data_IF_076009929757
#
_entry.id   IF_076009929757
#
_cell.length_a   1.000
_cell.length_b   1.000
_cell.length_c   1.000
_cell.angle_alpha   90.00
_cell.angle_beta   90.00
_cell.angle_gamma   90.00
#
_symmetry.space_group_name_H-M   'P 1'
#
loop_
_entity.id
_entity.type
_entity.pdbx_description
1 polymer ?
#
# COMPACT_ATOMS: atom_id res chain seq x y z
N UNK A 1 12.43 -7.82 -11.22
CA UNK A 1 12.83 -6.08 -11.63
C UNK A 1 11.92 -5.14 -10.82
N UNK A 2 12.56 -4.14 -9.93
CA UNK A 2 11.91 -3.13 -9.20
C UNK A 2 10.61 -2.56 -10.53
N UNK A 3 9.37 -2.09 -9.76
CA UNK A 3 8.82 -0.88 -10.48
C UNK A 3 8.79 0.48 -9.43
N UNK A 4 9.09 1.35 -10.81
CA UNK A 4 9.45 2.77 -10.01
C UNK A 4 8.23 4.01 -10.43
N UNK A 5 7.91 3.99 -9.82
CA UNK A 5 6.49 5.72 -9.82
C UNK A 5 7.65 6.65 -10.51
N UNK A 6 6.68 7.65 -11.74
CA UNK A 6 7.60 8.26 -12.14
C UNK A 6 6.26 9.59 -12.17
N UNK A 7 6.73 10.79 -12.43
CA UNK A 7 6.19 11.97 -13.08
C UNK A 7 6.37 12.82 -14.06
N UNK A 8 5.94 13.75 -14.97
CA UNK A 8 6.84 14.25 -15.92
C UNK A 8 6.21 15.91 -15.53
N UNK A 9 7.13 16.50 -15.26
CA UNK A 9 7.50 18.18 -14.50
C UNK A 9 6.73 18.98 -15.75
N UNK A 10 6.12 18.40 -17.30
CA UNK A 10 5.97 19.03 -18.14
C UNK A 10 4.14 19.36 -18.24
N UNK A 11 3.29 17.96 -18.25
CA UNK A 11 2.28 17.42 -17.95
C UNK A 11 1.63 17.05 -17.29
N UNK A 12 2.33 16.58 -15.85
CA UNK A 12 1.85 16.31 -14.39
C UNK A 12 1.64 14.60 -14.82
N UNK A 13 1.76 14.19 -15.46
CA UNK A 13 1.68 12.58 -15.71
C UNK A 13 2.33 11.97 -14.77
N UNK A 14 1.37 10.87 -13.95
CA UNK A 14 2.08 10.40 -12.85
C UNK A 14 2.14 8.57 -13.69
N UNK A 15 3.40 7.97 -13.87
CA UNK A 15 3.14 6.46 -14.36
C UNK A 15 4.58 6.09 -13.29
N UNK A 16 3.95 4.07 -13.86
CA UNK A 16 4.63 3.49 -13.16
C UNK A 16 5.48 2.24 -14.20
N UNK A 17 6.88 1.93 -14.21
CA UNK A 17 7.82 1.39 -15.08
C UNK A 17 8.68 0.20 -14.35
N UNK A 18 8.77 -0.76 -14.76
CA UNK A 18 9.80 -1.74 -14.51
C UNK A 18 10.66 -1.54 -15.25
N UNK A 19 11.50 -1.20 -13.78
CA UNK A 19 13.43 -0.41 -14.23
C UNK A 19 14.42 -1.16 -12.92
N UNK A 20 15.26 -1.59 -13.53
CA UNK A 20 16.59 -1.92 -13.23
C UNK A 20 17.17 -1.30 -11.81
N UNK A 21 17.81 -1.27 -11.06
CA UNK A 21 18.39 0.03 -10.31
C UNK A 21 19.53 0.68 -11.05
N UNK A 22 20.02 0.01 -11.74
CA UNK A 22 21.18 0.74 -12.63
C UNK A 22 20.70 1.12 -14.16
N UNK A 23 19.31 0.76 -14.58
CA UNK A 23 19.63 1.72 -15.27
C UNK A 23 18.88 3.66 -15.24
N UNK A 24 19.60 4.43 -16.41
CA UNK A 24 19.08 5.70 -16.13
C UNK A 24 17.24 5.98 -16.49
N UNK A 25 17.25 6.82 -15.59
CA UNK A 25 15.93 7.55 -15.61
C UNK A 25 15.40 7.59 -16.93
N UNK A 26 14.16 7.58 -17.21
CA UNK A 26 13.36 8.02 -18.86
C UNK A 26 13.16 9.41 -19.06
N UNK A 27 13.57 9.97 -19.90
CA UNK A 27 13.88 11.36 -20.86
C UNK A 27 12.35 11.74 -21.43
N UNK A 28 11.46 10.54 -21.71
CA UNK A 28 10.46 10.78 -22.65
C UNK A 28 9.17 10.53 -21.74
N UNK A 29 8.04 11.50 -21.59
CA UNK A 29 7.01 11.06 -20.84
C UNK A 29 6.02 10.12 -22.23
N UNK A 30 5.62 8.89 -21.73
CA UNK A 30 4.60 8.63 -22.39
C UNK A 30 3.10 8.84 -22.84
N UNK A 31 2.75 10.19 -21.82
CA UNK A 31 1.29 10.50 -22.28
C UNK A 31 2.08 11.31 -23.40
N UNK A 32 2.22 12.85 -22.91
CA UNK A 32 2.66 14.07 -24.31
C UNK A 32 4.14 14.08 -24.54
N UNK A 33 4.62 12.54 -25.04
CA UNK A 33 5.78 12.53 -25.66
C UNK A 33 6.82 13.38 -25.65
N UNK A 34 6.79 14.65 -24.87
CA UNK A 34 7.69 15.71 -24.67
C UNK A 34 9.23 15.17 -23.97
N UNK A 35 10.17 15.50 -24.70
CA UNK A 35 11.43 15.36 -24.04
C UNK A 35 11.11 15.83 -22.64
N UNK A 36 11.80 16.13 -21.79
CA UNK A 36 11.93 16.27 -20.12
C UNK A 36 12.18 15.70 -18.96
N UNK A 37 12.43 16.61 -18.03
CA UNK A 37 12.67 15.78 -16.61
C UNK A 37 11.64 15.14 -15.94
N UNK A 38 11.49 13.78 -15.77
CA UNK A 38 10.83 13.23 -15.43
C UNK A 38 11.22 12.68 -14.45
N UNK A 39 10.27 12.70 -13.11
CA UNK A 39 11.18 12.64 -11.51
C UNK A 39 10.30 11.52 -10.72
N UNK A 40 11.42 10.65 -10.47
CA UNK A 40 10.96 9.43 -9.59
C UNK A 40 10.09 9.75 -8.67
N UNK A 41 9.34 9.54 -8.14
CA UNK A 41 8.36 9.70 -7.20
C UNK A 41 8.52 8.29 -6.38
N UNK A 42 8.95 8.75 -4.82
CA UNK A 42 9.10 7.71 -3.67
C UNK A 42 7.52 8.13 -2.85
N UNK A 43 7.05 6.82 -3.09
CA UNK A 43 5.84 6.49 -2.48
C UNK A 43 6.06 6.53 -0.75
N UNK A 44 5.48 6.60 0.26
CA UNK A 44 5.37 6.42 1.52
C UNK A 44 5.16 4.73 1.85
N UNK A 45 6.05 3.96 2.08
CA UNK A 45 6.28 2.66 2.00
C UNK A 45 5.98 2.34 3.26
N UNK A 46 4.96 1.50 3.49
CA UNK A 46 4.61 0.59 4.91
C UNK A 46 5.25 -0.15 5.24
N UNK A 47 6.24 0.79 6.42
CA UNK A 47 7.78 -1.02 7.00
C UNK A 47 6.98 -0.84 8.48
N UNK A 48 7.16 -2.19 8.42
CA UNK A 48 7.00 -2.86 9.97
C UNK A 48 8.54 -3.54 10.58
N UNK A 49 9.10 -3.17 12.01
CA UNK A 49 9.63 -4.19 12.01
C UNK A 49 9.95 -5.15 12.82
N UNK A 50 10.32 -6.26 12.04
CA UNK A 50 10.24 -7.59 13.13
C UNK A 50 10.79 -7.79 13.77
N UNK A 51 10.86 -7.81 15.33
CA UNK A 51 11.82 -7.98 16.32
C UNK A 51 10.91 -7.20 17.64
N UNK A 52 11.97 -8.40 18.56
CA UNK A 52 11.56 -7.88 19.79
C UNK A 52 12.28 -6.51 20.56
N UNK A 53 12.44 -5.71 19.78
CA UNK A 53 13.07 -4.27 20.01
C UNK A 53 12.08 -2.90 20.86
N UNK A 54 12.68 -2.34 21.06
CA UNK A 54 12.24 -1.21 22.27
C UNK A 54 10.58 -0.66 21.32
N UNK A 55 10.58 -0.63 20.19
CA UNK A 55 9.33 -0.37 19.93
C UNK A 55 7.86 -1.46 19.77
N UNK A 56 8.57 -2.39 19.75
CA UNK A 56 7.97 -3.76 19.81
C UNK A 56 7.15 -3.87 21.22
N UNK A 57 8.11 -4.14 22.29
CA UNK A 57 8.24 -4.95 23.87
C UNK A 57 7.63 -3.61 24.91
N UNK A 58 8.10 -2.18 24.63
CA UNK A 58 8.60 -0.96 25.51
C UNK A 58 7.17 -0.48 25.60
N UNK A 59 6.38 -0.04 24.47
CA UNK A 59 5.14 0.50 24.11
C UNK A 59 4.31 -0.23 24.49
N UNK A 60 3.87 -1.57 24.73
CA UNK A 60 2.65 -2.56 24.80
C UNK A 60 2.66 -2.71 26.53
N UNK A 61 1.02 -2.21 26.90
CA UNK A 61 0.62 -2.55 28.37
C UNK A 61 0.90 -4.06 28.29
N UNK A 62 1.44 -4.39 29.32
CA UNK A 62 1.22 -5.69 29.98
C UNK A 62 -0.09 -6.48 29.81
N UNK A 63 -0.16 -7.35 28.40
CA UNK A 63 -1.33 -8.18 28.04
C UNK A 63 -1.76 -8.36 26.74
N UNK A 64 -1.39 -7.01 25.87
CA UNK A 64 -1.24 -6.89 24.17
C UNK A 64 -0.53 -7.87 23.50
N UNK A 65 -0.49 -9.16 23.99
CA UNK A 65 0.53 -10.34 23.06
C UNK A 65 -0.48 -10.22 21.54
N UNK A 66 -1.32 -9.80 21.19
CA UNK A 66 -2.28 -10.57 20.34
C UNK A 66 -2.04 -9.38 18.91
N UNK A 67 -1.24 -8.91 18.56
CA UNK A 67 -1.01 -7.95 17.72
C UNK A 67 0.82 -8.05 17.00
N UNK A 68 1.16 -9.43 17.64
CA UNK A 68 2.68 -9.69 16.98
C UNK A 68 2.25 -10.39 15.78
N UNK A 69 1.93 -9.92 14.58
CA UNK A 69 1.61 -10.23 13.15
C UNK A 69 2.77 -10.56 12.47
N UNK A 70 4.41 -10.54 13.50
CA UNK A 70 5.44 -11.03 13.08
C UNK A 70 6.11 -12.45 13.13
N UNK A 71 5.24 -13.03 14.66
CA UNK A 71 5.26 -14.30 15.06
C UNK A 71 4.23 -15.66 13.69
N UNK A 72 4.43 -15.90 13.06
CA UNK A 72 3.64 -16.76 12.01
C UNK A 72 2.84 -17.51 12.99
N UNK A 73 1.50 -17.13 12.81
CA UNK A 73 0.30 -17.83 13.42
C UNK A 73 -0.91 -17.68 12.43
N UNK A 74 -1.07 -18.12 11.01
CA UNK A 74 -2.35 -17.86 10.26
C UNK A 74 -3.64 -18.29 11.41
N UNK A 75 -3.95 -17.24 11.38
CA UNK A 75 -5.57 -16.59 11.48
C UNK A 75 -6.44 -16.58 10.28
N UNK A 76 -6.89 -17.48 9.86
CA UNK A 76 -7.90 -17.64 9.04
C UNK A 76 -8.56 -16.38 9.40
N UNK A 77 -9.33 -15.70 8.46
CA UNK A 77 -10.22 -14.59 7.97
C UNK A 77 -11.42 -15.77 7.86
N UNK A 78 -12.02 -16.07 8.72
CA UNK A 78 -13.32 -16.72 8.71
C UNK A 78 -14.66 -15.66 8.97
N UNK A 79 -14.46 -15.32 7.25
CA UNK A 79 -16.04 -14.68 6.95
C UNK A 79 -17.23 -14.91 7.57
N UNK A 80 -17.02 -13.60 8.94
CA UNK A 80 -18.92 -13.69 9.48
C UNK A 80 -19.27 -12.67 8.36
N UNK A 81 -19.57 -12.61 7.24
CA UNK A 81 -20.74 -12.22 6.97
C UNK A 81 -21.94 -12.77 6.86
N UNK A 82 -22.71 -12.17 8.60
CA UNK A 82 -23.83 -12.38 9.01
C UNK A 82 -24.82 -10.97 8.29
N UNK A 83 -24.50 -11.51 6.87
CA UNK A 83 -26.03 -10.87 5.76
C UNK A 83 -27.12 -11.97 6.26
N UNK A 84 -28.14 -11.83 7.06
CA UNK A 84 -29.39 -12.50 6.69
C UNK A 84 -30.36 -11.30 7.15
N UNK A 85 -30.30 -11.23 5.63
CA UNK A 85 -31.70 -10.89 5.23
C UNK A 85 -33.03 -10.54 6.54
N UNK A 86 -34.04 -9.73 6.10
CA UNK A 86 -34.61 -9.08 5.24
C UNK A 86 -35.61 -7.76 5.43
N UNK A 87 -36.34 -7.66 4.60
CA UNK A 87 -36.94 -6.05 4.31
C UNK A 87 -38.65 -6.62 4.44
N UNK A 88 -39.07 -5.97 5.41
CA UNK A 88 -40.55 -5.93 4.93
C UNK A 88 -41.37 -4.81 6.26
N UNK A 89 -41.18 -3.26 5.96
CA UNK A 89 -43.23 -3.54 5.88
C UNK A 89 -43.05 -1.83 5.20
N UNK A 90 -43.93 -2.00 4.11
CA UNK A 90 -44.16 -0.82 3.22
C UNK A 90 -45.19 -0.21 4.63
N UNK A 91 -45.36 1.01 4.96
CA UNK A 91 -46.38 2.07 5.14
C UNK A 91 -46.94 2.40 4.04
N UNK A 92 -48.15 1.92 3.38
CA UNK A 92 -49.62 2.82 2.44
C UNK A 92 -50.46 3.61 2.36
N UNK A 93 -50.52 4.64 1.98
CA UNK A 93 -51.69 4.97 2.31
C UNK A 93 -51.89 5.88 3.53
#
# INVERSE_FOLDING_TARGET
MPIYAFQCDACGHAFDRLQKLSDADPDTCPSCNAPGRIRRQVTAPSFRLAGGGWYETDFKKDGDKKRNLADGGGSKSSDSSSASSSPATAATS
#
